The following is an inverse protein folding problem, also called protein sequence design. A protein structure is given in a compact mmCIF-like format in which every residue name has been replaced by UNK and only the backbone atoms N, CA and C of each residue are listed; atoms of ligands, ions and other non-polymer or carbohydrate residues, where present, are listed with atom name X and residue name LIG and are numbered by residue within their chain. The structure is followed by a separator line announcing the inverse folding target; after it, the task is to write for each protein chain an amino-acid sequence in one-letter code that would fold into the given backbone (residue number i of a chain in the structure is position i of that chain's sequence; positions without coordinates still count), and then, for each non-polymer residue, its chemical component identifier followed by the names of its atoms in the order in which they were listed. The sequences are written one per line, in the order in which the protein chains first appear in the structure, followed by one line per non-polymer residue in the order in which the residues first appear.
data_IF_880549572205
#
_entry.id   IF_880549572205
#
_cell.length_a   1.000
_cell.length_b   1.000
_cell.length_c   1.000
_cell.angle_alpha   90.00
_cell.angle_beta   90.00
_cell.angle_gamma   90.00
#
_symmetry.space_group_name_H-M   'P 1'
#
loop_
_entity.id
_entity.type
_entity.pdbx_description
1 polymer ?
#
# COMPACT_ATOMS: atom_id res chain seq x y z
N UNK A 1 14.67 -6.82 16.37
CA UNK A 1 13.89 -6.17 16.71
C UNK A 1 13.11 -5.79 15.55
N UNK A 2 11.41 -5.86 15.67
CA UNK A 2 11.02 -5.68 14.31
C UNK A 2 11.08 -4.35 14.06
N UNK A 3 10.65 -3.70 12.54
CA UNK A 3 10.61 -2.29 12.21
C UNK A 3 8.91 -2.06 12.39
N UNK A 4 9.12 -0.89 13.01
CA UNK A 4 8.01 -0.29 13.84
C UNK A 4 7.21 0.69 12.43
N UNK A 5 5.97 0.06 11.99
CA UNK A 5 5.32 0.90 10.83
C UNK A 5 4.82 2.36 11.30
N UNK A 6 4.55 2.99 12.45
CA UNK A 6 4.68 4.43 12.76
C UNK A 6 5.65 5.08 12.83
N UNK A 7 6.80 4.42 13.47
CA UNK A 7 8.04 5.10 12.60
C UNK A 7 8.25 5.21 11.58
N UNK A 8 8.32 4.19 10.42
CA UNK A 8 8.60 4.32 9.02
C UNK A 8 7.54 4.86 8.20
N UNK A 9 6.05 5.44 8.85
CA UNK A 9 5.27 6.22 8.44
C UNK A 9 5.75 7.37 8.72
N UNK A 10 6.69 7.47 9.98
CA UNK A 10 6.91 9.22 10.38
C UNK A 10 6.84 10.20 9.44
N UNK A 11 6.41 11.19 9.46
CA UNK A 11 6.64 12.63 8.98
C UNK A 11 7.00 13.78 9.90
N UNK A 12 7.59 14.72 9.53
CA UNK A 12 8.35 15.89 10.00
C UNK A 12 7.70 17.38 9.31
N UNK A 13 6.80 17.94 9.69
CA UNK A 13 6.57 19.04 8.87
C UNK A 13 8.05 20.09 8.58
N UNK A 14 8.02 20.45 7.63
CA UNK A 14 9.22 21.66 7.63
C UNK A 14 8.84 23.36 8.14
N UNK A 15 9.88 23.48 8.63
CA UNK A 15 9.40 24.78 8.83
C UNK A 15 9.01 25.81 8.14
N UNK A 16 7.61 26.81 8.35
CA UNK A 16 7.36 27.91 8.12
C UNK A 16 6.82 27.54 6.34
N UNK A 17 6.41 25.72 6.14
CA UNK A 17 5.88 25.51 4.93
C UNK A 17 4.82 24.32 5.78
N UNK A 18 3.51 24.71 5.80
CA UNK A 18 2.70 23.46 6.38
C UNK A 18 2.38 22.81 5.39
N UNK A 19 2.94 22.61 3.78
CA UNK A 19 2.55 21.62 3.48
C UNK A 19 3.73 21.04 2.80
N UNK A 20 4.63 21.08 3.40
CA UNK A 20 5.81 19.87 3.05
C UNK A 20 6.10 19.44 4.08
N UNK A 21 6.69 18.37 4.31
CA UNK A 21 7.18 17.57 4.97
C UNK A 21 8.02 16.58 4.96
N UNK A 22 9.01 16.31 5.66
CA UNK A 22 10.14 15.22 5.29
C UNK A 22 10.14 14.02 6.04
N UNK A 23 10.15 12.98 5.16
CA UNK A 23 10.18 11.48 5.89
C UNK A 23 11.57 10.69 5.12
N UNK A 24 11.75 9.64 6.31
CA UNK A 24 13.14 8.97 6.32
C UNK A 24 12.72 7.21 5.72
N UNK A 25 13.00 7.24 4.70
CA UNK A 25 13.16 5.58 4.27
C UNK A 25 14.52 5.30 4.64
N UNK A 26 14.06 3.42 6.25
CA UNK A 26 15.16 3.69 6.68
C UNK A 26 15.51 2.00 5.52
N UNK A 27 16.80 1.50 5.12
CA UNK A 27 17.35 0.85 4.44
C UNK A 27 17.23 -0.59 5.55
N UNK A 28 16.40 -1.40 4.55
CA UNK A 28 16.64 -2.50 5.12
C UNK A 28 15.58 -3.21 5.89
N UNK A 29 14.25 -2.01 6.25
CA UNK A 29 12.93 -1.97 6.55
C UNK A 29 11.86 -1.78 5.62
N UNK A 30 10.99 -3.02 5.55
CA UNK A 30 10.00 -2.60 4.97
C UNK A 30 9.85 -2.74 3.34
N UNK A 31 11.48 -3.18 2.90
CA UNK A 31 11.77 -3.59 1.22
C UNK A 31 11.26 -4.70 0.92
N UNK A 32 11.39 -4.64 -0.28
CA UNK A 32 11.27 -5.95 -0.89
C UNK A 32 12.53 -5.49 -2.58
N UNK A 33 13.08 -6.54 -2.26
CA UNK A 33 14.32 -7.01 -3.06
C UNK A 33 15.62 -5.70 -3.28
N UNK A 34 15.32 -4.84 -2.23
CA UNK A 34 16.38 -3.70 -2.06
C UNK A 34 15.59 -2.31 -2.60
N UNK A 35 14.46 -2.53 -2.72
CA UNK A 35 13.64 -1.08 -3.33
C UNK A 35 12.72 -1.01 -1.68
N UNK A 36 12.12 0.13 -1.26
CA UNK A 36 11.16 0.17 -0.54
C UNK A 36 9.81 -0.29 -0.97
N UNK A 37 9.14 -0.97 0.05
CA UNK A 37 7.60 -1.42 -0.72
C UNK A 37 7.22 -0.01 -0.86
N UNK A 38 6.04 -0.41 -2.10
CA UNK A 38 5.32 0.90 -2.92
C UNK A 38 4.20 1.22 -1.86
N UNK A 39 3.67 0.11 -0.90
CA UNK A 39 2.47 0.09 0.00
C UNK A 39 2.61 0.92 1.21
N UNK A 40 4.02 0.96 1.57
CA UNK A 40 4.67 2.01 2.67
C UNK A 40 4.61 3.61 2.25
N UNK A 41 5.49 3.30 0.45
CA UNK A 41 5.10 5.05 0.00
C UNK A 41 3.84 5.09 -0.11
N UNK A 42 2.93 4.79 -0.45
CA UNK A 42 1.54 5.47 -0.41
C UNK A 42 1.15 5.45 0.70
N UNK A 43 0.76 4.99 1.80
CA UNK A 43 0.96 5.46 3.23
C UNK A 43 1.82 6.53 3.81
N UNK A 44 2.69 6.43 3.20
CA UNK A 44 3.61 8.23 3.61
C UNK A 44 2.30 8.88 2.83
N UNK A 45 2.34 9.35 1.18
CA UNK A 45 1.58 10.19 1.08
C UNK A 45 0.34 10.22 1.52
N UNK A 46 -0.58 9.31 1.63
CA UNK A 46 -1.66 9.54 2.45
C UNK A 46 -1.64 10.35 3.88
N UNK A 47 -0.97 9.81 4.23
CA UNK A 47 -0.46 10.61 6.24
C UNK A 47 0.21 12.06 5.39
N UNK A 48 0.60 12.56 4.59
CA UNK A 48 1.66 14.08 4.32
C UNK A 48 0.16 14.63 3.54
N UNK A 49 -1.06 13.95 3.34
CA UNK A 49 -2.35 14.56 2.41
C UNK A 49 -3.32 14.52 3.86
N UNK A 50 -3.41 14.10 4.43
CA UNK A 50 -3.95 13.98 5.88
C UNK A 50 -3.54 15.29 6.55
N UNK A 51 -2.19 15.24 6.98
CA UNK A 51 -1.14 16.39 7.58
C UNK A 51 -1.97 17.60 6.93
N UNK A 52 -1.43 17.80 5.86
CA UNK A 52 -1.42 18.63 5.25
C UNK A 52 -2.80 19.70 4.94
N UNK A 53 -4.06 18.83 5.14
CA UNK A 53 -5.43 19.05 4.96
C UNK A 53 -5.86 19.53 6.93
N UNK A 54 -5.22 18.82 7.73
CA UNK A 54 -5.49 19.25 9.31
C UNK A 54 -5.08 20.82 9.08
N UNK A 55 -3.82 21.08 8.62
CA UNK A 55 -2.55 22.18 8.57
C UNK A 55 -4.03 23.25 7.71
N UNK A 56 -4.17 22.96 6.76
CA UNK A 56 -5.29 23.38 5.90
C UNK A 56 -6.47 24.41 7.05
N UNK A 57 -7.22 23.29 7.26
CA UNK A 57 -8.56 23.57 8.46
C UNK A 57 -8.07 24.46 9.45
N UNK A 58 -6.59 24.40 10.15
CA UNK A 58 -6.51 24.96 11.23
C UNK A 58 -5.86 26.47 10.39
N UNK A 59 -5.46 26.97 9.23
CA UNK A 59 -4.83 27.92 9.20
C UNK A 59 -5.81 28.65 7.90
N UNK A 60 -6.54 27.99 7.15
CA UNK A 60 -7.48 28.79 6.06
C UNK A 60 -8.70 28.76 6.53
N UNK A 61 -9.41 28.10 7.09
CA UNK A 61 -11.31 27.87 7.58
C UNK A 61 -11.02 28.34 8.55
N UNK A 62 -9.76 28.48 9.58
CA UNK A 62 -10.24 29.05 10.97
C UNK A 62 -10.57 28.14 11.97
N UNK A 63 -11.34 26.94 11.29
CA UNK A 63 -11.68 25.94 12.05
C UNK A 63 -10.77 24.86 12.97
N UNK A 64 -11.26 25.18 14.60
CA UNK A 64 -10.52 24.24 15.06
C UNK A 64 -11.34 22.75 15.76
N UNK A 65 -12.24 23.01 15.34
CA UNK A 65 -13.14 21.38 15.74
C UNK A 65 -12.46 19.82 14.73
N UNK A 66 -12.64 19.28 15.21
CA UNK A 66 -12.35 17.80 14.56
C UNK A 66 -11.86 17.79 12.93
N UNK A 67 -10.67 17.20 12.37
CA UNK A 67 -10.33 17.12 11.14
C UNK A 67 -12.01 16.99 10.45
N UNK A 68 -11.84 18.16 9.37
CA UNK A 68 -12.88 17.81 8.62
C UNK A 68 -12.47 16.30 7.17
N UNK A 69 -11.93 16.32 7.15
CA UNK A 69 -11.34 15.69 6.07
C UNK A 69 -10.11 14.25 6.09
N UNK A 70 -10.21 13.96 7.36
CA UNK A 70 -8.98 12.79 7.55
C UNK A 70 -8.52 11.80 7.14
N UNK A 71 -9.75 11.13 6.29
CA UNK A 71 -9.49 10.13 5.78
C UNK A 71 -9.48 10.21 3.94
N UNK A 72 -8.19 9.29 3.01
CA UNK A 72 -8.18 9.64 2.10
C UNK A 72 -9.44 8.54 1.93
N UNK A 73 -10.36 9.01 0.59
CA UNK A 73 -11.65 7.96 0.02
C UNK A 73 -11.21 7.45 -1.04
N UNK A 74 -10.15 7.92 -2.00
CA UNK A 74 -9.46 7.79 -3.29
C UNK A 74 -7.86 8.17 -3.05
N UNK A 75 -7.60 7.20 -3.96
CA UNK A 75 -5.57 7.70 -4.09
C UNK A 75 -5.63 6.54 -5.41
N UNK A 76 -4.60 8.00 -6.46
CA UNK A 76 -4.33 7.49 -7.57
C UNK A 76 -2.23 7.69 -7.21
N UNK A 77 -1.98 7.02 -7.72
CA UNK A 77 -0.26 6.69 -7.41
C UNK A 77 0.71 6.50 -8.78
N UNK A 78 1.29 7.39 -9.11
CA UNK A 78 2.03 6.78 -10.31
C UNK A 78 3.65 6.73 -9.60
N UNK A 79 4.14 5.75 -9.66
CA UNK A 79 5.94 5.59 -9.24
C UNK A 79 6.44 5.74 -10.27
N UNK A 80 7.35 6.93 -10.38
CA UNK A 80 7.93 7.44 -11.43
C UNK A 80 9.34 7.02 -11.15
N UNK A 81 9.91 7.14 -10.58
CA UNK A 81 11.62 6.57 -9.71
C UNK A 81 11.60 5.03 -8.94
N UNK A 82 12.65 4.20 -9.10
CA UNK A 82 12.73 4.17 -7.60
C UNK A 82 13.16 4.43 -6.70
N UNK A 83 11.97 4.71 -4.95
CA UNK A 83 12.41 5.50 -4.23
C UNK A 83 14.17 5.76 -3.94
N UNK A 84 14.58 4.35 -3.21
CA UNK A 84 15.85 4.41 -2.74
C UNK A 84 15.77 4.79 -1.17
N UNK A 85 16.46 5.29 -0.37
CA UNK A 85 16.48 5.16 0.69
C UNK A 85 17.04 6.46 1.42
N UNK A 86 16.79 7.08 2.54
CA UNK A 86 16.98 8.19 2.92
C UNK A 86 15.83 9.43 3.34
N UNK A 87 16.25 10.43 3.39
CA UNK A 87 15.46 11.49 3.99
C UNK A 87 14.68 11.97 2.37
N UNK A 88 12.85 11.72 2.38
CA UNK A 88 12.33 12.38 1.27
C UNK A 88 11.26 13.40 1.66
N UNK A 89 11.40 14.35 0.85
CA UNK A 89 10.20 15.07 0.90
C UNK A 89 8.71 15.12 0.02
N UNK A 90 7.58 15.68 0.76
CA UNK A 90 6.21 15.36 0.54
C UNK A 90 5.73 16.41 0.72
N UNK A 91 5.04 17.27 -0.87
CA UNK A 91 5.20 18.46 -0.94
C UNK A 91 3.37 18.51 -1.67
N UNK A 92 2.44 19.11 -0.54
CA UNK A 92 0.93 18.25 -0.79
C UNK A 92 0.37 19.82 -1.46
N UNK A 93 -0.32 19.73 -2.59
CA UNK A 93 -0.88 20.97 -3.18
C UNK A 93 -2.34 20.85 -2.51
N UNK A 94 -3.23 21.41 -1.95
CA UNK A 94 -4.76 21.73 -2.14
C UNK A 94 -5.19 22.01 -2.88
N UNK A 95 -6.08 21.63 -4.01
CA UNK A 95 -6.24 21.70 -5.33
C UNK A 95 -7.74 22.48 -5.12
N UNK A 96 -8.79 21.62 -4.40
CA UNK A 96 -10.21 21.89 -3.86
C UNK A 96 -10.88 21.38 -2.56
N UNK A 97 -11.95 22.23 -2.07
CA UNK A 97 -12.11 21.77 -1.27
C UNK A 97 -13.73 22.05 -0.69
N UNK A 98 -14.70 21.25 -0.45
CA UNK A 98 -15.91 21.61 -0.17
C UNK A 98 -16.31 21.49 1.35
N UNK A 99 -17.80 21.13 1.35
CA UNK A 99 -17.91 20.57 2.58
C UNK A 99 -18.02 19.37 2.79
N UNK A 100 -17.64 18.50 2.51
CA UNK A 100 -17.62 17.28 2.58
C UNK A 100 -16.33 16.74 1.87
N UNK A 101 -15.13 17.20 0.99
CA UNK A 101 -14.44 16.84 0.36
C UNK A 101 -13.25 17.75 0.51
N UNK A 102 -12.17 17.28 0.33
CA UNK A 102 -10.99 17.30 -0.56
C UNK A 102 -10.33 17.41 -1.46
N UNK A 103 -10.13 17.63 -2.34
CA UNK A 103 -8.67 17.40 -3.18
C UNK A 103 -7.26 17.83 -2.89
N UNK A 104 -6.16 16.62 -3.08
CA UNK A 104 -5.25 16.93 -2.73
C UNK A 104 -4.06 16.23 -3.64
N UNK A 105 -3.14 17.13 -4.41
CA UNK A 105 -1.85 16.49 -5.16
C UNK A 105 -0.89 16.29 -4.07
N UNK A 106 -0.03 14.72 -4.31
CA UNK A 106 0.90 14.37 -3.67
C UNK A 106 2.34 14.64 -4.35
N UNK A 107 3.31 15.09 -4.06
CA UNK A 107 4.60 15.09 -5.21
C UNK A 107 5.34 14.49 -3.65
N UNK A 108 6.50 13.46 -3.92
CA UNK A 108 7.72 12.71 -3.45
C UNK A 108 8.62 12.92 -4.24
N UNK A 109 9.67 13.85 -3.69
CA UNK A 109 10.97 13.79 -3.71
C UNK A 109 11.69 13.64 -3.35
N UNK A 110 13.38 13.54 -3.63
CA UNK A 110 14.55 12.87 -2.70
C UNK A 110 15.11 14.48 -1.98
N UNK A 111 14.72 15.70 -2.88
CA UNK A 111 15.01 17.24 -2.18
C UNK A 111 13.75 18.33 -2.48
N UNK A 112 13.92 19.03 -1.66
CA UNK A 112 12.71 20.25 -1.49
C UNK A 112 12.83 20.58 -2.99
N UNK A 113 14.22 20.73 -3.45
CA UNK A 113 14.59 21.80 -4.26
C UNK A 113 14.12 20.97 -6.00
N UNK A 114 14.22 19.67 -5.54
CA UNK A 114 13.63 18.62 -6.80
C UNK A 114 12.17 19.04 -7.65
N UNK A 115 12.27 18.79 -9.09
CA UNK A 115 11.10 19.41 -9.69
C UNK A 115 10.87 18.17 -10.45
N UNK A 116 11.36 16.97 -10.11
CA UNK A 116 11.22 15.75 -10.62
C UNK A 116 10.76 14.74 -9.71
N UNK A 117 9.31 14.64 -9.89
CA UNK A 117 8.79 13.50 -8.74
C UNK A 117 9.08 11.98 -8.86
N UNK A 118 9.60 11.50 -7.75
CA UNK A 118 9.75 10.27 -7.27
C UNK A 118 8.01 9.08 -7.53
N UNK A 119 7.21 10.10 -6.43
CA UNK A 119 6.03 9.52 -6.81
C UNK A 119 5.36 10.79 -6.99
N UNK A 120 3.81 10.98 -7.48
CA UNK A 120 2.92 11.47 -8.01
C UNK A 120 1.80 10.99 -7.38
N UNK A 121 0.80 11.69 -6.66
CA UNK A 121 -0.20 10.98 -6.60
C UNK A 121 -1.56 12.24 -5.82
N UNK A 122 -2.16 11.77 -6.77
CA UNK A 122 -3.87 12.40 -6.56
C UNK A 122 -4.67 12.11 -5.81
N UNK A 123 -5.36 12.43 -4.99
CA UNK A 123 -6.25 11.67 -3.73
C UNK A 123 -7.33 12.84 -3.24
N UNK A 124 -8.67 12.57 -3.12
CA UNK A 124 -9.48 12.74 -2.52
C UNK A 124 -9.80 12.38 -0.98
N UNK A 125 -10.07 13.29 -0.35
CA UNK A 125 -9.91 13.16 1.86
C UNK A 125 -11.48 13.44 1.48
N UNK A 126 -12.22 12.87 2.78
CA UNK A 126 -13.08 13.11 2.81
C UNK A 126 -13.55 12.72 4.79
N UNK A 127 -14.54 11.88 5.27
CA UNK A 127 -14.56 11.65 6.62
C UNK A 127 -15.56 10.34 6.05
N UNK A 128 -14.66 8.91 6.51
CA UNK A 128 -15.28 7.98 6.49
C UNK A 128 -15.74 7.51 7.37
N UNK A 129 -16.97 6.95 7.75
CA UNK A 129 -18.07 6.62 8.89
C UNK A 129 -18.80 7.14 9.76
N UNK A 130 -18.75 8.68 8.82
CA UNK A 130 -19.19 9.83 9.83
C UNK A 130 -21.04 10.02 9.44
N UNK A 131 -21.31 8.94 8.46
CA UNK A 131 -23.33 9.11 8.78
C UNK A 131 -23.07 7.58 9.03
N UNK A 132 -23.96 7.29 9.94
CA UNK A 132 -24.40 6.10 10.46
C UNK A 132 -25.65 5.49 9.12
N UNK A 133 -26.50 6.87 9.02
CA UNK A 133 -27.73 6.51 8.45
C UNK A 133 -28.06 6.53 6.90
N UNK A 134 -26.48 7.05 6.57
CA UNK A 134 -25.78 6.47 5.27
C UNK A 134 -26.44 5.32 4.37
N UNK A 135 -27.33 5.39 2.96
CA UNK A 135 -27.42 4.34 2.40
C UNK A 135 -26.14 3.57 2.21
N UNK A 136 -26.27 2.09 1.99
CA UNK A 136 -25.42 1.07 2.36
C UNK A 136 -25.94 0.03 1.06
N UNK A 137 -25.13 -0.16 0.30
CA UNK A 137 -25.61 -0.88 -1.11
C UNK A 137 -24.41 -1.63 -1.47
N UNK A 138 -24.54 -3.13 -1.12
CA UNK A 138 -23.33 -4.11 -1.27
C UNK A 138 -23.77 -5.15 -2.00
N UNK A 139 -22.83 -5.18 -3.24
CA UNK A 139 -23.48 -5.72 -4.31
C UNK A 139 -22.25 -7.26 -3.83
N UNK A 140 -22.38 -7.98 -5.04
CA UNK A 140 -21.74 -9.43 -4.49
C UNK A 140 -20.20 -9.29 -4.61
N UNK A 141 -19.02 -9.52 -3.95
CA UNK A 141 -17.82 -9.10 -3.79
C UNK A 141 -17.67 -7.76 -2.77
N UNK A 142 -18.33 -7.36 -2.36
CA UNK A 142 -18.11 -6.41 -1.39
C UNK A 142 -18.70 -7.20 -0.01
N UNK A 143 -18.70 -7.73 -0.15
CA UNK A 143 -19.43 -8.78 1.33
C UNK A 143 -18.77 -10.26 1.34
N UNK A 144 -17.86 -10.44 2.17
CA UNK A 144 -17.10 -11.72 2.01
C UNK A 144 -18.12 -12.50 2.97
N UNK A 145 -18.41 -14.27 2.95
CA UNK A 145 -18.91 -14.61 3.83
C UNK A 145 -18.00 -15.55 4.49
N UNK A 146 -17.45 -14.47 5.47
CA UNK A 146 -15.90 -15.31 6.41
C UNK A 146 -16.55 -16.53 6.95
N UNK A 147 -17.62 -16.89 6.83
CA UNK A 147 -17.74 -18.78 7.38
C UNK A 147 -17.11 -19.70 6.66
N UNK A 148 -16.76 -19.47 5.20
CA UNK A 148 -16.17 -20.25 4.19
C UNK A 148 -14.74 -19.76 4.01
N UNK A 149 -14.21 -18.93 4.63
CA UNK A 149 -12.87 -18.56 4.71
C UNK A 149 -11.68 -19.19 5.73
N UNK A 150 -10.83 -20.17 5.47
CA UNK A 150 -10.06 -20.86 6.32
C UNK A 150 -9.28 -20.06 7.56
N UNK A 151 -9.68 -20.13 8.87
CA UNK A 151 -9.14 -19.17 9.70
C UNK A 151 -7.87 -19.10 9.83
N UNK A 152 -7.81 -18.17 10.11
CA UNK A 152 -6.02 -17.53 10.48
C UNK A 152 -5.42 -18.40 10.83
N UNK A 153 -6.10 -19.23 12.50
CA UNK A 153 -5.48 -19.93 13.19
C UNK A 153 -5.11 -21.57 12.89
N UNK A 154 -5.52 -21.74 11.62
CA UNK A 154 -5.02 -23.12 11.16
C UNK A 154 -4.07 -22.64 10.11
N UNK A 155 -3.83 -21.61 9.75
CA UNK A 155 -2.58 -21.38 9.19
C UNK A 155 -1.50 -20.78 9.36
N UNK A 156 -0.53 -21.29 8.84
CA UNK A 156 0.97 -20.94 9.45
C UNK A 156 1.51 -19.37 8.60
N UNK A 157 2.27 -18.95 9.44
CA UNK A 157 2.83 -17.80 8.81
C UNK A 157 3.95 -18.29 6.93
N UNK A 158 3.77 -17.79 6.30
CA UNK A 158 4.29 -18.04 4.95
C UNK A 158 5.65 -18.12 4.92
N UNK A 159 6.19 -17.71 6.08
CA UNK A 159 7.78 -17.93 6.28
C UNK A 159 8.09 -19.01 7.17
N UNK A 160 6.60 -19.61 8.16
CA UNK A 160 7.39 -20.54 8.77
C UNK A 160 8.14 -21.51 8.88
N UNK A 161 9.28 -22.27 9.15
CA UNK A 161 10.28 -23.26 9.34
C UNK A 161 10.96 -22.81 7.70
N UNK A 162 10.51 -21.63 7.65
CA UNK A 162 12.01 -21.06 6.29
C UNK A 162 13.17 -20.70 7.00
N UNK A 163 14.29 -20.50 6.31
CA UNK A 163 15.55 -20.62 6.76
C UNK A 163 15.70 -19.08 6.97
N UNK A 164 16.42 -18.55 8.29
CA UNK A 164 16.13 -17.02 8.60
C UNK A 164 17.07 -16.08 7.10
N UNK A 165 17.57 -16.27 6.57
CA UNK A 165 17.84 -15.82 4.97
C UNK A 165 17.21 -15.69 4.48
N UNK A 166 16.16 -16.41 4.25
CA UNK A 166 14.95 -16.30 3.18
C UNK A 166 14.27 -14.71 3.32
N UNK A 167 14.21 -13.97 4.31
CA UNK A 167 13.81 -12.84 4.83
C UNK A 167 14.98 -11.53 4.11
N UNK A 168 16.32 -12.41 3.99
CA UNK A 168 17.13 -11.29 3.37
C UNK A 168 16.42 -9.78 2.69
N UNK A 169 16.48 -10.70 1.48
CA UNK A 169 16.05 -9.40 0.19
C UNK A 169 13.93 -8.97 0.73
N UNK A 170 13.26 -9.34 1.32
CA UNK A 170 12.35 -9.38 2.16
C UNK A 170 11.91 -9.10 3.30
N UNK A 171 12.41 -7.94 3.48
CA UNK A 171 12.73 -7.30 4.49
C UNK A 171 11.38 -6.93 5.93
N UNK A 172 10.15 -6.56 4.76
CA UNK A 172 9.01 -6.41 4.84
C UNK A 172 7.91 -7.35 5.36
N UNK A 173 8.53 -8.40 5.45
CA UNK A 173 7.83 -9.54 5.95
C UNK A 173 8.76 -9.91 7.35
N UNK A 174 9.51 -9.21 7.45
CA UNK A 174 9.70 -9.11 8.88
C UNK A 174 9.18 -8.36 10.10
N UNK A 175 8.00 -7.70 9.24
CA UNK A 175 6.96 -6.69 10.45
C UNK A 175 5.79 -6.87 10.18
N UNK A 176 5.40 -7.92 9.14
CA UNK A 176 4.27 -8.34 8.83
C UNK A 176 3.45 -9.97 8.92
N UNK A 177 2.81 -10.29 9.13
CA UNK A 177 2.63 -11.54 10.44
C UNK A 177 1.77 -12.09 8.53
N UNK A 178 1.79 -13.04 7.30
CA UNK A 178 1.09 -13.27 6.25
C UNK A 178 0.66 -15.02 6.16
N UNK A 179 -0.52 -14.71 6.49
CA UNK A 179 -0.91 -16.48 6.56
C UNK A 179 -1.56 -16.42 5.11
N UNK A 180 -0.72 -17.35 4.09
CA UNK A 180 -1.54 -17.31 2.67
C UNK A 180 -2.39 -18.48 2.66
N UNK A 181 -3.88 -18.42 2.19
CA UNK A 181 -4.45 -19.83 2.07
C UNK A 181 -3.74 -20.85 1.18
N UNK A 182 -4.18 -22.06 1.10
CA UNK A 182 -3.68 -23.18 0.02
C UNK A 182 -4.38 -22.67 -1.39
N UNK A 183 -3.48 -23.07 -2.22
CA UNK A 183 -3.57 -23.03 -3.75
C UNK A 183 -4.92 -23.46 -3.88
N UNK A 184 -5.68 -22.34 -4.30
CA UNK A 184 -6.63 -22.74 -5.13
C UNK A 184 -6.68 -23.30 -6.55
N UNK A 185 -6.48 -24.88 -6.44
CA UNK A 185 -5.95 -25.84 -7.48
C UNK A 185 -6.60 -25.30 -8.77
N UNK A 186 -8.17 -25.14 -8.36
CA UNK A 186 -8.96 -24.53 -9.95
C UNK A 186 -8.75 -22.57 -10.21
N UNK A 187 -8.07 -22.22 -9.18
CA UNK A 187 -8.10 -20.94 -9.71
C UNK A 187 -6.76 -20.42 -9.47
N UNK A 188 -5.64 -20.52 -10.28
CA UNK A 188 -4.44 -20.23 -10.06
C UNK A 188 -3.78 -18.61 -9.98
N UNK A 189 -5.24 -17.71 -10.53
CA UNK A 189 -4.94 -16.60 -10.51
C UNK A 189 -5.34 -16.02 -9.49
N UNK A 190 -5.57 -16.47 -8.41
CA UNK A 190 -6.15 -15.83 -7.02
C UNK A 190 -5.27 -16.39 -5.55
N UNK A 191 -4.38 -15.29 -5.28
CA UNK A 191 -4.41 -15.44 -3.77
C UNK A 191 -4.69 -14.36 -3.04
N UNK A 192 -4.90 -15.12 -1.56
CA UNK A 192 -5.88 -15.09 -0.80
C UNK A 192 -4.70 -15.00 0.39
N UNK A 193 -5.07 -14.19 1.54
CA UNK A 193 -4.25 -13.99 2.53
C UNK A 193 -4.48 -13.17 3.91
N UNK A 194 -4.70 -13.97 5.00
CA UNK A 194 -4.39 -13.02 6.41
C UNK A 194 -3.16 -11.99 6.69
N UNK A 195 -3.58 -10.83 6.87
CA UNK A 195 -2.16 -10.09 7.10
C UNK A 195 -2.38 -9.68 8.95
N UNK A 196 -1.52 -8.98 9.60
CA UNK A 196 -1.68 -8.34 10.79
C UNK A 196 -0.11 -7.88 10.69
N UNK A 197 0.66 -7.09 11.41
CA UNK A 197 1.58 -6.72 11.85
C UNK A 197 1.97 -7.88 12.99
N UNK A 198 3.40 -8.10 12.91
CA UNK A 198 4.42 -8.92 14.53
C UNK A 198 3.95 -8.36 15.53
N UNK A 199 4.03 -7.04 15.73
CA UNK A 199 4.19 -6.70 16.86
C UNK A 199 3.35 -6.21 17.62
N UNK A 200 1.68 -6.56 16.99
CA UNK A 200 0.69 -6.62 17.50
C UNK A 200 -0.01 -5.69 17.53
N UNK A 201 0.81 -3.99 16.71
CA UNK A 201 -0.26 -2.63 16.10
C UNK A 201 -1.46 -3.42 15.44
N UNK A 202 -2.78 -2.81 15.77
CA UNK A 202 -4.04 -2.74 14.86
C UNK A 202 -3.46 -2.33 13.98
N UNK A 203 -4.47 -2.67 12.93
CA UNK A 203 -4.80 -2.45 11.26
C UNK A 203 -5.88 -2.04 11.28
N UNK A 204 -6.03 -0.90 12.28
CA UNK A 204 -7.81 -0.39 11.98
C UNK A 204 -7.26 1.00 12.07
N UNK A 205 -6.68 1.95 10.79
CA UNK A 205 -6.43 3.31 10.57
C UNK A 205 -5.67 3.10 8.80
N UNK A 206 -6.28 3.86 7.97
CA UNK A 206 -6.70 4.22 6.43
C UNK A 206 -4.99 4.04 6.20
N UNK A 207 -3.84 4.54 6.91
CA UNK A 207 -2.24 3.97 6.38
C UNK A 207 -2.04 2.68 6.22
N UNK A 208 -2.30 2.17 7.33
CA UNK A 208 -2.25 0.82 7.23
C UNK A 208 -3.07 -0.20 5.76
N UNK A 209 -4.34 0.82 6.06
CA UNK A 209 -4.87 0.00 4.72
C UNK A 209 -4.35 0.73 3.29
N UNK A 210 -3.99 1.53 3.15
CA UNK A 210 -3.06 2.18 2.25
C UNK A 210 -1.82 1.25 1.77
N UNK A 211 -1.31 0.74 2.81
CA UNK A 211 -0.05 0.01 2.67
C UNK A 211 -0.52 -1.83 2.30
N UNK A 212 -1.60 -2.42 2.68
CA UNK A 212 -1.83 -3.56 3.02
C UNK A 212 -1.72 -4.44 1.15
N UNK A 213 -2.50 -3.37 0.89
CA UNK A 213 -2.68 -3.62 -0.83
C UNK A 213 -1.75 -3.31 -1.63
N UNK A 214 -0.28 -3.24 -1.36
CA UNK A 214 0.67 -3.64 -1.60
C UNK A 214 1.81 -4.31 -0.82
N UNK A 215 1.44 -5.62 0.32
CA UNK A 215 1.88 -6.38 1.08
C UNK A 215 2.30 -7.46 0.16
N UNK A 216 1.43 -8.15 -0.93
CA UNK A 216 1.63 -9.75 -0.81
C UNK A 216 2.38 -9.36 -2.18
N UNK A 217 3.28 -10.76 -2.39
CA UNK A 217 4.39 -10.55 -3.19
C UNK A 217 3.18 -11.04 -4.74
N UNK A 218 3.62 -10.05 -5.72
CA UNK A 218 3.24 -10.09 -6.86
C UNK A 218 2.60 -11.29 -7.89
N UNK A 219 1.58 -11.53 -7.92
CA UNK A 219 1.12 -12.88 -8.29
C UNK A 219 1.75 -13.39 -9.91
N UNK A 220 2.41 -12.60 -10.62
CA UNK A 220 3.05 -13.12 -11.96
C UNK A 220 4.27 -13.70 -11.50
N UNK A 221 4.87 -13.81 -10.75
CA UNK A 221 6.00 -14.41 -9.86
C UNK A 221 5.84 -15.99 -10.12
N UNK A 222 4.35 -16.18 -8.87
CA UNK A 222 3.99 -17.38 -9.04
C UNK A 222 3.39 -18.45 -10.29
N UNK A 223 3.05 -17.26 -11.09
CA UNK A 223 2.11 -17.75 -12.41
C UNK A 223 3.61 -18.28 -13.40
N UNK A 224 4.19 -17.17 -13.49
CA UNK A 224 5.01 -17.05 -15.17
C UNK A 224 6.23 -17.52 -14.64
N UNK A 225 7.00 -17.65 -13.43
CA UNK A 225 8.19 -18.02 -13.01
C UNK A 225 7.89 -19.60 -12.94
N UNK A 226 7.32 -20.28 -12.61
CA UNK A 226 7.00 -21.70 -12.37
C UNK A 226 5.98 -22.14 -14.03
N UNK A 227 5.62 -21.66 -14.71
CA UNK A 227 4.95 -22.37 -16.07
C UNK A 227 6.46 -22.93 -16.69
N UNK A 228 6.49 -24.12 -17.34
CA UNK A 228 7.94 -24.46 -17.99
C UNK A 228 7.37 -23.96 -19.30
N UNK A 229 6.39 -23.40 -19.84
CA UNK A 229 6.18 -22.86 -21.17
C UNK A 229 6.00 -21.15 -21.21
N UNK A 230 6.46 -20.71 -20.23
CA UNK A 230 6.93 -19.76 -19.79
C UNK A 230 7.80 -19.56 -20.37
N UNK A 231 8.14 -18.64 -21.13
CA UNK A 231 9.57 -18.04 -21.91
C UNK A 231 10.14 -16.64 -20.67
N UNK A 232 9.20 -16.65 -19.72
CA UNK A 232 10.06 -15.48 -18.22
C UNK A 232 11.17 -16.84 -17.26
N UNK A 233 12.18 -16.20 -17.35
CA UNK A 233 13.26 -17.45 -16.25
C UNK A 233 12.83 -17.20 -15.33
N UNK A 234 12.69 -18.28 -14.51
CA UNK A 234 13.05 -18.19 -12.81
C UNK A 234 13.51 -17.56 -12.22
N UNK A 235 12.88 -16.38 -11.49
CA UNK A 235 13.70 -15.90 -10.45
C UNK A 235 15.40 -14.09 -11.13
N UNK A 236 14.48 -14.33 -12.36
CA UNK A 236 14.92 -13.43 -12.66
C UNK A 236 14.51 -12.05 -13.95
N UNK A 237 13.24 -12.05 -13.02
CA UNK A 237 12.76 -10.52 -13.17
C UNK A 237 12.13 -9.46 -11.81
N UNK A 238 12.46 -8.06 -12.71
CA UNK A 238 11.95 -6.91 -11.63
C UNK A 238 10.46 -6.93 -12.01
N UNK A 239 10.04 -6.58 -10.74
CA UNK A 239 8.22 -6.20 -11.22
C UNK A 239 7.48 -4.83 -10.68
N UNK A 240 8.48 -3.90 -10.95
CA UNK A 240 7.67 -2.56 -10.55
C UNK A 240 6.56 -2.36 -10.79
N UNK A 241 6.02 -1.57 -9.95
CA UNK A 241 4.30 -1.05 -9.69
C UNK A 241 4.78 0.45 -10.46
N UNK A 242 4.28 0.92 -11.37
CA UNK A 242 3.76 1.90 -12.48
C UNK A 242 2.62 2.95 -12.12
N UNK A 243 1.58 2.00 -11.61
CA UNK A 243 0.42 3.02 -10.82
C UNK A 243 -0.39 1.88 -9.86
N UNK A 244 -0.45 2.66 -9.07
CA UNK A 244 -1.37 2.12 -8.14
C UNK A 244 -2.61 3.14 -7.81
N UNK A 245 -4.12 2.29 -7.98
CA UNK A 245 -5.48 3.38 -7.91
C UNK A 245 -6.08 2.76 -6.27
N UNK A 246 -6.34 2.96 -5.69
CA UNK A 246 -6.90 3.03 -4.22
C UNK A 246 -8.15 3.51 -3.95
N UNK A 247 -9.22 2.57 -3.46
CA UNK A 247 -10.36 3.01 -3.25
C UNK A 247 -10.54 2.58 -1.81
N UNK A 248 -10.96 3.40 -0.86
CA UNK A 248 -11.11 3.03 0.79
C UNK A 248 -12.94 3.31 1.12
N UNK A 249 -13.62 2.12 0.97
CA UNK A 249 -14.78 1.95 1.42
C UNK A 249 -15.46 2.47 2.90
N UNK A 250 -14.70 1.84 3.90
CA UNK A 250 -14.63 2.19 5.24
C UNK A 250 -13.13 2.03 6.25
N UNK A 251 -13.43 2.70 7.75
CA UNK A 251 -12.55 1.95 8.77
C UNK A 251 -12.73 0.49 9.08
N UNK A 252 -12.17 0.05 9.57
CA UNK A 252 -11.58 -1.04 10.69
C UNK A 252 -12.73 -0.89 11.89
N UNK A 253 -12.65 -1.46 12.60
CA UNK A 253 -13.16 -1.43 13.87
C UNK A 253 -11.82 -1.38 14.56
N UNK A 254 -11.96 -0.44 15.99
CA UNK A 254 -11.01 -0.25 16.37
C UNK A 254 -10.50 -1.33 17.08
N UNK A 255 -8.91 -1.14 17.41
CA UNK A 255 -8.46 -2.52 17.99
C UNK A 255 -8.11 -3.50 16.81
N UNK A 256 -8.50 -3.54 15.58
CA UNK A 256 -8.68 -5.09 14.64
C UNK A 256 -7.38 -5.18 14.26
N UNK A 257 -6.57 -6.37 14.39
CA UNK A 257 -5.30 -6.74 14.58
C UNK A 257 -5.28 -7.45 12.38
N UNK A 258 -6.16 -7.80 12.26
CA UNK A 258 -6.15 -8.64 11.38
C UNK A 258 -7.37 -8.00 10.15
N UNK A 259 -6.34 -8.71 8.98
CA UNK A 259 -7.37 -8.03 7.81
C UNK A 259 -7.34 -9.32 7.02
N UNK A 260 -8.24 -9.28 6.00
CA UNK A 260 -8.32 -10.45 4.91
C UNK A 260 -8.48 -9.76 3.70
N UNK A 261 -7.02 -10.26 2.50
CA UNK A 261 -7.10 -9.75 1.56
C UNK A 261 -6.83 -10.97 0.12
N UNK A 262 -7.83 -10.35 -0.42
CA UNK A 262 -7.75 -11.12 -2.36
C UNK A 262 -7.16 -10.55 -3.36
N UNK A 263 -6.80 -10.94 -3.46
CA UNK A 263 -5.47 -10.92 -4.65
C UNK A 263 -5.33 -11.68 -5.97
N UNK A 264 -5.98 -10.33 -7.46
CA UNK A 264 -6.75 -11.35 -8.16
C UNK A 264 -5.39 -10.83 -10.07
N UNK A 265 -4.78 -11.73 -10.15
CA UNK A 265 -4.11 -11.24 -11.60
C UNK A 265 -5.03 -10.99 -12.70
N UNK A 266 -6.07 -10.12 -13.38
CA UNK A 266 -6.33 -10.06 -14.11
C UNK A 266 -5.91 -10.47 -15.32
N UNK A 267 -4.91 -9.90 -15.98
CA UNK A 267 -3.98 -9.93 -16.40
C UNK A 267 -2.51 -9.93 -17.21
N UNK A 268 -1.83 -10.84 -17.82
CA UNK A 268 -0.65 -10.45 -18.00
C UNK A 268 -0.22 -10.47 -19.37
N UNK A 269 0.04 -9.87 -20.15
CA UNK A 269 1.16 -9.74 -21.83
C UNK A 269 1.70 -8.89 -22.03
N UNK A 270 2.80 -8.95 -22.86
CA UNK A 270 3.28 -7.83 -23.52
C UNK A 270 4.43 -7.33 -22.57
N UNK A 271 4.89 -8.05 -21.43
CA UNK A 271 5.72 -7.72 -20.31
C UNK A 271 5.23 -6.59 -19.47
N UNK A 272 3.56 -6.22 -19.48
CA UNK A 272 2.99 -5.98 -18.16
C UNK A 272 1.97 -6.61 -17.43
N UNK A 273 1.72 -6.61 -16.78
CA UNK A 273 0.59 -6.96 -15.62
C UNK A 273 -0.25 -6.07 -15.60
N UNK A 274 -1.60 -6.36 -14.62
CA UNK A 274 -2.26 -5.95 -13.98
C UNK A 274 -2.89 -6.75 -13.09
N UNK A 275 -2.94 -6.62 -11.29
CA UNK A 275 -3.86 -6.77 -10.47
C UNK A 275 -4.72 -6.55 -9.48
N UNK A 276 -5.68 -6.53 -9.37
CA UNK A 276 -6.98 -6.29 -8.42
C UNK A 276 -6.66 -6.79 -7.15
N UNK A 277 -6.59 -5.87 -6.01
CA UNK A 277 -6.91 -6.16 -4.63
C UNK A 277 -8.19 -6.15 -3.78
N UNK A 278 -8.37 -6.70 -2.96
CA UNK A 278 -9.82 -6.08 -1.77
C UNK A 278 -9.27 -6.94 -0.91
N UNK A 279 -9.37 -5.75 0.55
CA UNK A 279 -9.00 -6.40 1.57
C UNK A 279 -10.28 -6.04 2.82
N UNK A 280 -10.72 -7.17 3.29
CA UNK A 280 -11.87 -7.33 4.30
C UNK A 280 -11.09 -7.43 5.55
N UNK A 281 -11.90 -6.87 6.45
CA UNK A 281 -12.37 -7.15 8.14
C UNK A 281 -12.50 -8.41 8.35
N UNK A 282 -12.36 -9.37 9.95
CA UNK A 282 -13.28 -10.38 10.03
C UNK A 282 -14.18 -10.20 10.22
N UNK A 283 -15.34 -9.61 9.94
CA UNK A 283 -16.18 -9.41 9.63
C UNK A 283 -17.25 -9.83 8.23
N UNK A 284 -16.06 -9.72 7.11
CA UNK A 284 -16.35 -9.76 5.89
C UNK A 284 -16.18 -8.19 5.13
N UNK A 285 -16.15 -6.99 5.63
CA UNK A 285 -16.73 -6.45 5.24
C UNK A 285 -15.50 -5.37 4.39
N UNK A 286 -16.04 -4.95 3.34
CA UNK A 286 -14.72 -4.33 2.43
C UNK A 286 -14.32 -3.31 2.80
N UNK A 287 -13.04 -2.79 3.19
CA UNK A 287 -12.47 -2.14 4.01
C UNK A 287 -11.73 -1.09 2.69
N UNK A 288 -10.74 -1.74 1.56
CA UNK A 288 -10.18 -1.22 0.80
C UNK A 288 -10.33 -2.10 -0.63
N UNK A 289 -10.25 -1.32 -1.42
CA UNK A 289 -9.69 -2.17 -2.91
C UNK A 289 -8.46 -1.12 -3.73
N UNK A 290 -7.55 -1.78 -4.19
CA UNK A 290 -6.48 -1.39 -5.05
C UNK A 290 -6.41 -2.11 -6.41
N UNK A 291 -6.37 -1.22 -7.20
CA UNK A 291 -5.73 -1.67 -8.72
C UNK A 291 -4.37 -1.09 -8.56
N UNK A 292 -3.47 -2.02 -9.28
CA UNK A 292 -2.19 -2.06 -9.73
C UNK A 292 -1.90 -2.13 -11.44
N UNK A 293 -1.61 -1.31 -12.00
CA UNK A 293 -0.71 -1.74 -12.94
C UNK A 293 1.13 -1.82 -13.03
N UNK A 294 1.70 -2.76 -13.38
CA UNK A 294 2.65 -3.24 -13.12
C UNK A 294 3.92 -3.77 -14.24
N UNK A 295 5.11 -3.77 -14.46
CA UNK A 295 5.91 -4.16 -15.85
C UNK A 295 6.58 -5.77 -15.20
N UNK A 296 6.76 -6.31 -15.93
CA UNK A 296 7.57 -7.65 -16.07
C UNK A 296 9.16 -7.70 -16.90
N UNK A 297 10.06 -6.85 -15.76
CA UNK A 297 11.12 -6.30 -16.21
C UNK A 297 12.54 -7.42 -16.12
N UNK A 298 13.12 -8.30 -17.47
CA UNK A 298 14.43 -8.52 -17.17
C UNK A 298 15.15 -8.30 -16.06
N UNK A 299 15.61 -8.98 -14.85
CA UNK A 299 16.94 -8.42 -13.89
C UNK A 299 17.96 -7.87 -14.40
N UNK A 300 18.58 -8.69 -15.81
CA UNK A 300 19.34 -8.14 -16.38
C UNK A 300 19.71 -6.61 -16.79
N UNK A 301 18.26 -6.44 -17.38
CA UNK A 301 17.93 -5.21 -17.95
C UNK A 301 17.74 -4.19 -16.65
N UNK A 302 17.31 -4.45 -15.67
CA UNK A 302 16.84 -4.16 -14.37
C UNK A 302 18.34 -2.63 -13.50
N UNK A 303 19.28 -4.37 -13.75
CA UNK A 303 20.63 -3.92 -12.76
C UNK A 303 21.57 -3.09 -13.89
N UNK A 304 21.63 -2.65 -14.47
CA UNK A 304 22.48 -1.67 -15.62
C UNK A 304 21.46 -0.45 -14.93
N UNK A 305 20.14 -0.18 -15.13
CA UNK A 305 19.49 0.48 -14.82
C UNK A 305 19.39 1.10 -13.45
N UNK A 306 19.93 0.06 -12.74
CA UNK A 306 19.97 0.75 -10.89
C UNK A 306 21.61 0.94 -10.81
N UNK A 307 22.93 0.13 -11.62
CA UNK A 307 24.15 0.62 -10.97
C UNK A 307 24.13 2.52 -11.68
N UNK A 308 23.58 2.55 -12.69
CA UNK A 308 23.67 4.40 -13.33
C UNK A 308 23.41 5.09 -12.38
N UNK A 309 22.09 4.71 -11.04
CA UNK A 309 21.79 5.42 -10.14
C UNK A 309 21.60 5.51 -8.80
N UNK A 310 22.86 4.89 -8.51
CA UNK A 310 23.46 4.74 -6.93
C UNK A 310 24.55 5.54 -7.58
#
# INVERSE_FOLDING_TARGET
MIPDFDDAIALTPTPNNPYLFSGTIKQNQWSINKAPNGGILSALCMKAGSLALKNYQKLVLKNTEEPWFPHPLSANLHFLKVSGYGERQFKVEVQKTSKQYAQVVIKMTKTQTDTSPIIMCMAWFGKLNSNPNAWVYESDGTTLDMSKVVSKDELLDQFHGKPADALNSLTLYRSIDVRLLPDDQENKKKERAWISFRNGRPMDDIFSLSFVIDALIPHPITILEFDETSRVRKGLNWYPTMSLDIIFHRLPDEGNIWVYETFDTVSAHDGIFEEVCKTYDPNGRLLVSGRQFAGIVPISKAQEKMRSKL
#
